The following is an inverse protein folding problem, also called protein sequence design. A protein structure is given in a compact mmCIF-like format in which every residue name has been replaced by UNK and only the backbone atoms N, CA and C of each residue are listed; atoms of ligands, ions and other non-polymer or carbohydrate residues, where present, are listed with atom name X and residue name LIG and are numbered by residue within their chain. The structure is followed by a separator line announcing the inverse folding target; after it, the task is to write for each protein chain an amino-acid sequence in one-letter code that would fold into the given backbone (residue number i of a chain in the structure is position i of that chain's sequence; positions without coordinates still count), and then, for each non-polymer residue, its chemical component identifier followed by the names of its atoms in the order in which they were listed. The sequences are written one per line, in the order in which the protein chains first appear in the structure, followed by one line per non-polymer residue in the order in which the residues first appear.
data_IF_073553969700
#
_entry.id   IF_073553969700
#
_cell.length_a   1.000
_cell.length_b   1.000
_cell.length_c   1.000
_cell.angle_alpha   90.00
_cell.angle_beta   90.00
_cell.angle_gamma   90.00
#
_symmetry.space_group_name_H-M   'P 1'
#
loop_
_entity.id
_entity.type
_entity.pdbx_description
1 polymer ?
#
# COMPACT_ATOMS: atom_id res chain seq x y z
N UNK A 1 58.39 7.75 47.40
CA UNK A 1 58.46 7.97 45.92
C UNK A 1 57.39 7.27 45.38
N UNK A 2 56.24 8.42 45.08
CA UNK A 2 55.23 8.34 43.87
C UNK A 2 55.26 10.02 44.00
N UNK A 3 55.80 10.35 42.80
CA UNK A 3 55.77 11.28 42.23
C UNK A 3 54.29 11.71 41.30
N UNK A 4 53.61 12.73 42.44
CA UNK A 4 52.70 13.87 41.46
C UNK A 4 53.05 14.58 39.82
N UNK A 5 52.01 14.30 39.57
CA UNK A 5 52.62 14.85 37.95
C UNK A 5 51.42 15.62 36.89
N UNK A 6 50.75 16.09 37.55
CA UNK A 6 49.68 16.74 37.30
C UNK A 6 49.85 17.51 35.44
N UNK A 7 48.94 17.24 34.71
CA UNK A 7 49.16 18.13 33.42
C UNK A 7 47.91 18.34 33.01
N UNK A 8 47.56 19.83 33.16
CA UNK A 8 46.45 21.02 32.96
C UNK A 8 46.84 20.61 31.61
N UNK A 9 46.14 20.47 30.72
CA UNK A 9 45.53 20.85 29.01
C UNK A 9 44.56 21.66 28.92
N UNK A 10 45.07 23.13 27.68
CA UNK A 10 44.71 23.87 27.63
C UNK A 10 43.25 24.12 26.90
N UNK A 11 42.29 24.79 27.33
CA UNK A 11 41.46 25.65 26.84
C UNK A 11 40.87 26.02 25.10
N UNK A 12 40.11 25.47 24.65
CA UNK A 12 40.03 25.81 22.97
C UNK A 12 39.12 27.29 23.08
N UNK A 13 39.68 28.08 21.90
CA UNK A 13 39.21 29.58 22.26
C UNK A 13 37.73 29.97 21.26
N UNK A 14 36.97 30.38 22.21
CA UNK A 14 35.96 30.42 21.75
C UNK A 14 36.08 31.48 20.61
N UNK A 15 35.65 31.82 19.13
CA UNK A 15 35.65 32.74 18.42
C UNK A 15 34.42 33.55 18.53
N UNK A 16 34.97 34.98 18.57
CA UNK A 16 34.06 35.92 18.70
C UNK A 16 33.18 36.53 17.41
N UNK A 17 31.64 36.62 17.20
CA UNK A 17 31.50 37.06 16.26
C UNK A 17 31.08 38.63 16.31
N UNK A 18 31.45 39.02 15.20
CA UNK A 18 31.36 40.98 15.09
C UNK A 18 29.47 40.90 14.62
N UNK A 19 29.12 41.76 16.26
CA UNK A 19 27.42 42.47 15.54
C UNK A 19 27.88 42.93 14.52
N UNK A 20 26.50 42.97 13.45
CA UNK A 20 26.19 43.61 12.51
C UNK A 20 24.90 44.29 12.41
N UNK A 21 24.40 45.06 13.68
CA UNK A 21 23.24 45.74 13.49
C UNK A 21 22.59 46.42 11.72
N UNK A 22 21.94 46.72 11.43
CA UNK A 22 21.55 47.77 10.98
C UNK A 22 20.15 48.41 10.75
N UNK A 23 19.99 49.55 11.71
CA UNK A 23 18.99 50.35 11.07
C UNK A 23 17.35 49.93 10.83
N UNK A 24 16.87 50.33 12.01
CA UNK A 24 15.40 50.82 12.04
C UNK A 24 15.41 52.04 10.47
N UNK A 25 14.06 51.48 9.93
CA UNK A 25 13.54 52.43 8.87
C UNK A 25 11.92 52.57 9.28
N UNK A 26 11.14 53.60 8.60
CA UNK A 26 9.98 53.80 9.44
C UNK A 26 8.43 53.10 8.49
N UNK A 27 7.39 53.29 9.08
CA UNK A 27 5.45 52.87 8.99
C UNK A 27 5.55 53.70 7.56
N UNK A 28 4.19 53.64 7.89
CA UNK A 28 3.40 54.10 6.40
C UNK A 28 3.21 53.08 5.38
N UNK A 29 2.49 52.71 4.44
CA UNK A 29 1.13 53.38 4.12
C UNK A 29 0.30 52.04 3.83
N UNK A 30 -1.31 52.60 4.64
CA UNK A 30 -2.49 51.49 4.28
C UNK A 30 -2.51 51.95 3.07
N UNK A 31 -3.16 50.44 2.42
CA UNK A 31 -4.11 50.09 1.53
C UNK A 31 -4.94 48.96 1.96
N UNK A 32 -5.73 49.02 2.27
CA UNK A 32 -6.86 47.79 2.58
C UNK A 32 -8.02 48.37 1.66
N UNK A 33 -7.91 47.40 0.33
CA UNK A 33 -8.92 47.40 -0.37
C UNK A 33 -9.25 45.65 -0.69
N UNK A 34 -9.48 44.99 0.21
CA UNK A 34 -10.25 43.93 0.55
C UNK A 34 -11.30 44.08 -0.90
N UNK A 35 -11.06 43.89 -2.13
CA UNK A 35 -12.19 43.89 -2.76
C UNK A 35 -12.16 42.18 -2.96
N UNK A 36 -12.89 41.69 -2.82
CA UNK A 36 -13.59 40.06 -2.68
C UNK A 36 -14.14 40.06 -4.25
N UNK A 37 -12.98 39.92 -4.89
CA UNK A 37 -13.29 39.13 -5.60
C UNK A 37 -14.35 37.59 -5.72
N UNK A 38 -15.33 37.58 -6.16
CA UNK A 38 -16.11 36.83 -6.06
C UNK A 38 -15.18 35.50 -7.21
N UNK A 39 -14.01 34.97 -7.02
CA UNK A 39 -13.86 33.62 -7.82
C UNK A 39 -14.36 32.26 -7.74
N UNK A 40 -15.77 33.07 -8.47
CA UNK A 40 -16.67 31.58 -8.65
C UNK A 40 -15.78 30.63 -9.30
N UNK A 41 -15.68 29.78 -8.47
CA UNK A 41 -14.89 28.12 -8.82
C UNK A 41 -15.64 27.62 -9.79
N UNK A 42 -15.26 27.58 -10.78
CA UNK A 42 -15.87 26.76 -11.58
C UNK A 42 -15.25 25.81 -11.20
N UNK A 43 -16.33 24.87 -11.43
CA UNK A 43 -16.30 23.18 -11.12
C UNK A 43 -15.32 22.42 -11.72
N UNK A 44 -13.82 22.19 -10.80
CA UNK A 44 -12.97 22.02 -11.38
C UNK A 44 -13.28 20.59 -11.93
N UNK A 45 -12.85 20.43 -13.34
CA UNK A 45 -13.12 19.28 -13.86
C UNK A 45 -12.59 17.65 -12.91
N UNK A 46 -13.23 16.99 -13.10
CA UNK A 46 -12.64 16.08 -12.38
C UNK A 46 -11.50 15.08 -12.81
N UNK A 47 -10.64 15.66 -12.20
CA UNK A 47 -8.68 15.56 -12.57
C UNK A 47 -8.76 13.90 -12.08
N UNK A 48 -9.02 12.89 -12.86
CA UNK A 48 -9.03 11.89 -12.39
C UNK A 48 -7.59 11.11 -13.13
N UNK A 49 -6.13 11.28 -12.00
CA UNK A 49 -5.32 10.45 -12.14
C UNK A 49 -5.21 9.37 -11.41
N UNK A 50 -4.51 8.16 -12.51
CA UNK A 50 -4.63 6.97 -11.69
C UNK A 50 -3.62 7.04 -11.12
N UNK A 51 -4.25 7.07 -9.56
CA UNK A 51 -2.97 7.04 -8.57
C UNK A 51 -2.00 5.40 -9.06
N UNK A 52 -2.56 4.10 -9.03
CA UNK A 52 -1.34 2.82 -9.11
C UNK A 52 0.16 3.33 -9.92
N UNK A 53 -0.32 4.04 -11.27
CA UNK A 53 0.35 4.35 -12.13
C UNK A 53 0.96 5.93 -12.15
N UNK A 54 0.43 6.63 -11.29
CA UNK A 54 1.13 7.66 -10.88
C UNK A 54 2.40 7.44 -10.07
N UNK A 55 2.01 6.50 -9.24
CA UNK A 55 3.22 5.55 -7.64
C UNK A 55 4.00 4.81 -8.39
N UNK A 56 3.91 4.52 -9.98
CA UNK A 56 4.56 3.63 -10.14
C UNK A 56 5.31 4.30 -11.25
N UNK A 57 5.20 4.98 -11.83
CA UNK A 57 6.13 6.36 -12.44
C UNK A 57 7.43 6.72 -11.49
N UNK A 58 6.36 7.31 -10.29
CA UNK A 58 7.57 8.22 -9.24
C UNK A 58 8.45 7.41 -8.55
N UNK A 59 7.92 6.16 -8.44
CA UNK A 59 9.18 5.01 -7.85
C UNK A 59 10.05 4.49 -8.95
N UNK A 60 9.41 4.75 -9.98
CA UNK A 60 10.94 4.16 -11.23
C UNK A 60 11.52 5.13 -11.57
N UNK A 61 10.93 6.38 -11.39
CA UNK A 61 11.65 7.63 -11.90
C UNK A 61 12.68 8.86 -10.79
N UNK A 62 12.20 8.42 -9.54
CA UNK A 62 12.96 8.88 -8.46
C UNK A 62 13.53 7.77 -7.98
N UNK A 63 14.57 7.77 -7.20
CA UNK A 63 15.21 7.43 -6.06
C UNK A 63 14.79 7.41 -4.52
N UNK A 64 15.03 6.80 -3.53
CA UNK A 64 14.01 6.92 -2.54
C UNK A 64 14.53 8.40 -1.75
N UNK A 65 15.79 8.40 -1.54
CA UNK A 65 16.28 10.25 -1.35
C UNK A 65 15.77 11.65 -2.14
N UNK A 66 15.20 11.29 -3.65
CA UNK A 66 14.84 12.38 -4.20
C UNK A 66 13.34 12.51 -3.54
N UNK A 67 12.71 11.38 -3.49
CA UNK A 67 11.10 10.65 -2.92
C UNK A 67 11.59 11.25 -1.82
N UNK A 68 12.00 11.54 -0.90
CA UNK A 68 12.10 11.98 0.61
C UNK A 68 12.30 13.73 0.58
N UNK A 69 13.14 14.66 0.06
CA UNK A 69 13.64 15.49 -0.30
C UNK A 69 12.13 16.17 -0.77
N UNK A 70 11.55 15.98 -1.86
CA UNK A 70 9.86 16.17 -2.05
C UNK A 70 8.91 15.89 -1.39
N UNK A 71 8.82 14.88 -0.23
CA UNK A 71 8.25 14.54 0.91
C UNK A 71 8.32 16.24 1.51
N UNK A 72 9.55 15.71 2.27
CA UNK A 72 9.88 17.45 2.94
C UNK A 72 9.47 18.93 2.43
N UNK A 73 9.49 18.97 1.48
CA UNK A 73 9.06 20.11 0.49
C UNK A 73 7.45 19.88 1.00
N UNK A 74 6.87 19.25 1.04
CA UNK A 74 5.12 18.49 0.90
C UNK A 74 4.85 18.51 2.29
N UNK A 75 5.77 19.12 3.47
CA UNK A 75 5.62 18.65 4.89
C UNK A 75 4.71 17.02 4.53
N UNK A 76 5.21 15.87 4.00
CA UNK A 76 4.93 14.85 4.42
C UNK A 76 6.38 14.00 5.04
N UNK A 77 5.91 13.67 6.15
CA UNK A 77 6.99 12.17 6.79
C UNK A 77 7.00 11.28 6.32
N UNK A 78 8.28 10.77 5.52
CA UNK A 78 8.06 9.35 4.73
C UNK A 78 9.54 8.91 5.61
N UNK A 79 9.73 7.19 5.52
CA UNK A 79 10.68 6.99 6.15
C UNK A 79 12.14 6.67 5.49
N UNK A 80 12.95 7.46 5.97
CA UNK A 80 14.70 7.99 5.16
C UNK A 80 15.47 6.61 5.12
N UNK A 81 14.95 5.24 5.63
CA UNK A 81 15.46 4.31 4.89
C UNK A 81 14.59 3.34 4.22
N UNK A 82 13.53 3.93 3.62
CA UNK A 82 12.71 3.52 3.06
C UNK A 82 12.57 2.49 1.55
N UNK A 83 12.30 2.46 1.03
CA UNK A 83 12.33 1.82 -0.56
C UNK A 83 11.64 3.02 -1.15
N UNK A 84 12.31 3.68 -2.95
CA UNK A 84 11.33 4.87 -3.29
C UNK A 84 9.79 4.53 -3.61
N UNK A 85 9.56 3.00 -4.00
CA UNK A 85 8.38 2.36 -4.24
C UNK A 85 7.25 3.16 -2.72
N UNK A 86 7.94 2.50 -1.70
CA UNK A 86 7.41 2.98 -0.42
C UNK A 86 7.49 4.74 -0.29
N UNK A 87 8.16 5.53 -0.48
CA UNK A 87 8.37 6.63 -0.59
C UNK A 87 6.95 7.62 -1.35
N UNK A 88 6.90 6.27 -2.77
CA UNK A 88 6.01 7.28 -3.68
C UNK A 88 4.67 7.18 -3.57
N UNK A 89 4.24 6.15 -2.19
CA UNK A 89 2.99 5.70 -2.37
C UNK A 89 2.62 6.31 -1.25
N UNK A 90 3.51 6.70 -0.03
CA UNK A 90 3.05 7.65 0.80
C UNK A 90 3.35 8.74 0.30
N UNK A 91 3.72 9.17 -0.60
CA UNK A 91 3.98 10.74 -1.34
C UNK A 91 2.50 11.14 -1.50
N UNK A 92 2.39 10.04 -2.43
CA UNK A 92 1.39 10.24 -3.27
C UNK A 92 -0.60 10.31 -2.70
N UNK A 93 -0.36 9.34 -1.34
CA UNK A 93 -1.35 9.06 -0.81
C UNK A 93 -1.30 10.45 0.32
N UNK A 94 -0.53 11.02 0.72
CA UNK A 94 -0.92 12.18 1.65
C UNK A 94 -1.28 13.60 0.61
N UNK A 95 -0.99 13.42 -0.42
CA UNK A 95 -1.17 14.79 -1.57
C UNK A 95 -2.48 14.80 -2.40
N UNK A 96 -2.93 13.00 -2.14
CA UNK A 96 -4.50 12.87 -2.83
C UNK A 96 -5.33 13.36 -1.62
N UNK A 97 -5.27 13.34 0.06
CA UNK A 97 -5.71 13.83 0.75
C UNK A 97 -5.93 14.74 0.97
N UNK A 98 -4.95 15.78 0.28
CA UNK A 98 -5.27 17.48 0.67
C UNK A 98 -5.43 17.41 -0.82
N UNK A 99 -5.63 16.95 -1.91
CA UNK A 99 -6.20 17.64 -3.64
C UNK A 99 -4.93 18.52 -3.76
N UNK A 100 -3.51 17.93 -3.61
CA UNK A 100 -2.63 18.91 -4.19
C UNK A 100 -1.56 17.64 -5.67
N UNK A 101 -2.06 16.83 -6.06
CA UNK A 101 -1.90 15.86 -7.00
C UNK A 101 -1.71 16.90 -8.20
N UNK A 102 -2.16 17.78 -8.46
CA UNK A 102 -2.05 18.26 -9.68
C UNK A 102 -0.94 19.14 -9.81
N UNK A 103 -0.90 19.93 -8.14
CA UNK A 103 0.73 20.86 -8.24
C UNK A 103 1.91 19.50 -8.39
N UNK A 104 2.20 18.41 -7.88
CA UNK A 104 2.72 17.83 -7.41
C UNK A 104 3.49 17.59 -9.13
N UNK A 105 2.52 16.79 -9.58
CA UNK A 105 2.76 16.09 -11.75
C UNK A 105 3.37 17.79 -11.98
N UNK A 106 2.68 18.83 -12.03
CA UNK A 106 3.32 20.12 -12.71
C UNK A 106 4.92 20.40 -11.79
N UNK A 107 5.01 20.19 -11.13
CA UNK A 107 6.64 20.13 -10.23
C UNK A 107 7.55 19.04 -10.79
N UNK A 108 6.89 17.94 -10.80
CA UNK A 108 7.67 16.73 -11.45
C UNK A 108 7.89 16.81 -12.96
N UNK A 109 7.19 17.51 -13.61
CA UNK A 109 7.21 17.71 -14.91
C UNK A 109 7.88 18.33 -15.49
N UNK A 110 8.38 19.32 -14.04
CA UNK A 110 9.18 20.50 -14.42
C UNK A 110 10.79 20.40 -14.10
N UNK A 111 11.02 19.46 -13.25
CA UNK A 111 12.17 18.88 -13.03
C UNK A 111 12.47 17.76 -13.65
N UNK A 112 11.52 16.88 -14.32
CA UNK A 112 12.15 15.64 -15.43
C UNK A 112 10.90 15.84 -16.41
N UNK A 113 11.40 16.11 -17.63
CA UNK A 113 10.23 16.53 -18.45
C UNK A 113 10.29 15.42 -19.49
N UNK A 114 11.56 14.18 -19.37
CA UNK A 114 11.55 13.40 -20.33
C UNK A 114 10.98 11.90 -19.93
N UNK A 115 9.97 12.14 -18.40
CA UNK A 115 9.65 10.78 -18.36
C UNK A 115 8.46 11.36 -18.95
N UNK A 116 7.38 10.41 -19.10
CA UNK A 116 5.86 10.37 -19.66
C UNK A 116 5.46 10.31 -18.42
N UNK A 117 4.65 11.12 -17.89
CA UNK A 117 3.86 11.54 -17.17
C UNK A 117 2.17 11.12 -17.30
N UNK A 118 1.46 10.16 -16.26
CA UNK A 118 0.09 10.07 -16.94
C UNK A 118 -0.75 11.62 -17.13
N UNK A 119 -1.09 11.40 -18.33
CA UNK A 119 -1.40 12.86 -18.47
C UNK A 119 -2.80 12.47 -18.11
N UNK A 120 -3.56 13.81 -17.24
CA UNK A 120 -4.74 13.90 -16.67
C UNK A 120 -6.04 13.62 -17.53
N UNK A 121 -6.62 12.39 -17.95
CA UNK A 121 -7.68 12.57 -18.55
C UNK A 121 -8.76 13.32 -18.08
N UNK A 122 -8.73 14.58 -18.82
CA UNK A 122 -10.03 15.65 -18.90
C UNK A 122 -11.01 15.08 -19.40
N UNK A 123 -11.86 14.51 -18.99
CA UNK A 123 -12.78 13.45 -19.10
C UNK A 123 -13.98 14.97 -19.26
N UNK A 124 -14.22 14.72 -20.82
CA UNK A 124 -15.06 16.12 -20.88
C UNK A 124 -16.40 16.16 -20.02
N UNK A 125 -16.54 17.45 -19.44
CA UNK A 125 -17.35 17.32 -18.74
C UNK A 125 -18.94 16.96 -19.39
N UNK A 126 -19.41 16.22 -18.48
CA UNK A 126 -20.99 15.76 -19.51
C UNK A 126 -21.56 16.95 -20.48
N UNK A 127 -21.77 17.02 -21.77
CA UNK A 127 -22.15 18.36 -22.57
C UNK A 127 -23.81 18.21 -21.70
N UNK A 128 -23.71 19.55 -21.07
CA UNK A 128 -25.04 19.91 -20.12
C UNK A 128 -25.77 19.61 -21.48
N UNK A 129 -26.69 19.19 -21.35
CA UNK A 129 -27.92 18.28 -21.87
C UNK A 129 -28.36 19.88 -21.51
N UNK A 130 -28.93 20.36 -22.74
CA UNK A 130 -29.04 21.97 -22.62
C UNK A 130 -30.75 21.70 -21.86
N UNK A 131 -31.20 21.83 -20.79
CA UNK A 131 -32.49 21.65 -20.51
C UNK A 131 -33.15 22.71 -21.58
N UNK A 132 -33.21 21.74 -22.72
CA UNK A 132 -34.57 22.37 -23.45
C UNK A 132 -35.92 22.78 -22.32
N UNK A 133 -36.23 23.64 -22.77
CA UNK A 133 -37.65 24.28 -21.42
C UNK A 133 -38.71 23.00 -22.24
N UNK A 134 -39.31 22.71 -21.41
CA UNK A 134 -40.55 22.08 -21.27
C UNK A 134 -41.50 22.93 -22.39
N UNK A 135 -41.46 22.01 -23.58
CA UNK A 135 -42.50 22.59 -24.31
C UNK A 135 -44.02 22.56 -23.96
N UNK A 136 -44.50 22.84 -23.64
CA UNK A 136 -45.72 22.70 -22.98
C UNK A 136 -46.68 21.54 -23.97
N UNK A 137 -46.63 20.11 -23.22
CA UNK A 137 -47.46 19.33 -23.76
C UNK A 137 -49.30 19.78 -23.51
N UNK A 138 -50.04 19.27 -24.20
CA UNK A 138 -51.50 19.64 -24.24
C UNK A 138 -52.29 19.08 -23.08
N UNK A 139 -53.04 19.53 -22.57
CA UNK A 139 -53.80 18.70 -21.26
C UNK A 139 -54.24 17.58 -21.77
N UNK A 140 -53.86 16.29 -20.72
CA UNK A 140 -54.89 15.39 -21.21
C UNK A 140 -55.77 15.02 -19.74
N UNK A 141 -56.84 14.87 -20.00
CA UNK A 141 -58.61 15.07 -18.67
C UNK A 141 -57.78 13.65 -17.87
N UNK A 142 -57.86 13.76 -16.11
CA UNK A 142 -57.81 13.15 -15.53
C UNK A 142 -58.80 12.21 -15.12
N UNK A 143 -58.34 10.69 -15.03
CA UNK A 143 -59.75 10.11 -14.78
C UNK A 143 -59.28 9.57 -13.26
N UNK A 144 -60.24 9.86 -12.58
CA UNK A 144 -59.94 9.40 -11.19
C UNK A 144 -60.07 7.81 -10.86
N UNK A 145 -59.35 6.99 -10.54
CA UNK A 145 -59.52 5.70 -10.02
C UNK A 145 -59.30 5.43 -8.92
N UNK A 146 -59.96 5.05 -7.55
CA UNK A 146 -59.90 4.45 -6.76
C UNK A 146 -58.26 4.41 -5.78
N UNK A 147 -58.29 5.06 -4.59
CA UNK A 147 -57.48 4.15 -3.50
C UNK A 147 -58.05 2.37 -3.27
N UNK A 148 -57.31 1.75 -3.34
CA UNK A 148 -57.46 0.42 -1.83
C UNK A 148 -57.47 1.02 -0.79
N UNK A 149 -58.13 0.15 0.75
CA UNK A 149 -57.37 0.79 1.56
C UNK A 149 -56.50 -0.09 2.89
N UNK A 150 -56.04 0.99 3.71
CA UNK A 150 -55.16 0.42 4.56
C UNK A 150 -55.50 -0.88 4.91
N UNK A 151 -54.07 -2.11 5.24
CA UNK A 151 -54.44 -2.97 5.68
C UNK A 151 -53.77 -2.96 7.32
N UNK A 152 -53.79 -2.88 8.06
CA UNK A 152 -53.44 -2.44 9.80
C UNK A 152 -53.15 -4.84 9.59
N UNK A 153 -52.07 -4.92 9.93
CA UNK A 153 -51.74 -6.21 10.83
C UNK A 153 -50.83 -6.31 12.09
N UNK A 154 -51.65 -6.41 13.46
CA UNK A 154 -50.73 -5.95 14.49
C UNK A 154 -49.85 -7.17 14.40
N UNK A 155 -49.24 -6.75 15.55
CA UNK A 155 -48.16 -7.72 16.37
C UNK A 155 -49.16 -8.85 17.23
N UNK A 156 -47.99 -10.35 17.30
CA UNK A 156 -47.56 -10.17 18.44
C UNK A 156 -46.27 -10.26 18.45
N UNK A 157 -45.72 -10.24 19.58
CA UNK A 157 -45.74 -10.24 20.90
C UNK A 157 -44.70 -11.11 21.35
N UNK A 158 -43.04 -11.04 22.36
CA UNK A 158 -42.62 -12.29 22.33
C UNK A 158 -41.01 -11.49 22.78
N UNK A 159 -40.65 -10.75 23.99
CA UNK A 159 -39.72 -10.81 24.88
C UNK A 159 -39.90 -11.67 25.80
N UNK A 160 -38.83 -12.13 26.45
CA UNK A 160 -37.91 -11.77 26.76
C UNK A 160 -36.77 -12.60 26.70
N UNK A 161 -35.61 -12.00 26.66
CA UNK A 161 -34.32 -12.87 27.60
C UNK A 161 -33.08 -11.55 27.51
N UNK A 162 -32.69 -10.62 28.48
CA UNK A 162 -31.83 -9.56 28.31
C UNK A 162 -30.37 -9.88 29.04
N UNK A 163 -29.24 -9.94 28.10
CA UNK A 163 -28.15 -9.95 28.51
C UNK A 163 -27.18 -8.61 28.64
N UNK A 164 -26.58 -7.96 29.69
CA UNK A 164 -26.44 -6.53 29.28
C UNK A 164 -24.93 -6.02 28.36
N UNK A 165 -25.37 -5.55 27.25
CA UNK A 165 -24.08 -5.07 26.04
C UNK A 165 -23.71 -3.95 26.48
N UNK A 166 -22.05 -5.00 27.04
CA UNK A 166 -20.81 -4.04 27.43
C UNK A 166 -20.62 -2.86 26.19
N UNK A 167 -20.79 -1.21 26.84
CA UNK A 167 -20.42 -0.43 25.85
C UNK A 167 -18.86 -0.38 26.32
N UNK A 168 -18.30 -0.70 24.85
CA UNK A 168 -17.08 -0.46 25.30
C UNK A 168 -16.20 1.29 25.20
N UNK A 169 -16.73 1.92 24.89
CA UNK A 169 -16.20 3.28 24.82
C UNK A 169 -16.93 4.61 26.45
N UNK A 170 -17.05 3.60 27.31
CA UNK A 170 -17.18 4.03 29.16
C UNK A 170 -15.98 4.44 29.22
N UNK A 171 -15.41 5.26 29.29
CA UNK A 171 -14.42 5.73 29.80
C UNK A 171 -14.72 6.74 31.45
N UNK A 172 -14.27 6.47 32.42
CA UNK A 172 -14.48 6.87 33.37
C UNK A 172 -14.60 8.41 33.51
N UNK A 173 -14.68 9.49 33.49
CA UNK A 173 -14.69 10.91 34.03
C UNK A 173 -13.98 11.34 35.02
N UNK A 174 -13.35 11.77 35.42
CA UNK A 174 -12.28 12.88 36.57
C UNK A 174 -11.03 12.93 36.77
N UNK A 175 -10.78 14.06 36.98
CA UNK A 175 -10.95 15.20 37.62
C UNK A 175 -10.50 16.59 36.49
N UNK A 176 -11.48 17.46 37.00
CA UNK A 176 -10.78 19.08 36.51
C UNK A 176 -9.72 19.36 37.24
N UNK A 177 -9.03 20.50 37.10
CA UNK A 177 -8.03 21.33 38.08
C UNK A 177 -7.21 21.68 37.68
N UNK A 178 -6.57 22.14 36.60
CA UNK A 178 -5.88 23.60 36.80
C UNK A 178 -6.11 24.63 35.74
N UNK A 179 -6.61 25.30 36.12
CA UNK A 179 -6.51 26.52 34.56
C UNK A 179 -5.58 27.61 35.07
N UNK A 180 -5.08 27.94 34.26
CA UNK A 180 -4.41 30.05 33.61
C UNK A 180 -2.89 29.68 33.61
N UNK A 181 -3.15 30.09 32.48
CA UNK A 181 -2.24 31.46 31.78
C UNK A 181 -0.39 31.10 31.69
N UNK A 182 -0.49 31.37 30.31
CA UNK A 182 1.43 31.43 29.65
C UNK A 182 1.58 31.28 28.50
N UNK A 183 1.51 31.92 27.55
CA UNK A 183 2.07 31.76 26.33
C UNK A 183 3.64 32.38 26.52
N UNK A 184 4.39 30.81 26.25
CA UNK A 184 6.16 31.53 27.05
C UNK A 184 6.73 30.26 26.92
N UNK A 185 7.44 30.11 26.10
CA UNK A 185 8.74 29.69 26.12
C UNK A 185 9.08 28.29 26.48
N UNK A 186 8.67 27.19 25.51
CA UNK A 186 9.21 26.16 25.96
C UNK A 186 10.61 25.35 25.94
N UNK A 187 11.54 26.31 25.59
CA UNK A 187 12.76 25.64 25.14
C UNK A 187 13.96 25.74 26.60
N UNK A 188 13.12 25.68 27.92
CA UNK A 188 14.19 26.19 29.04
C UNK A 188 14.12 25.41 29.80
N UNK A 189 13.65 23.49 29.59
CA UNK A 189 13.75 22.42 30.71
C UNK A 189 14.38 21.31 30.51
N UNK A 190 16.00 21.33 29.86
CA UNK A 190 16.62 20.02 29.36
C UNK A 190 18.01 20.12 30.36
N UNK A 191 17.76 20.27 31.76
CA UNK A 191 19.05 20.03 32.39
C UNK A 191 19.12 18.27 33.27
N UNK A 192 17.94 17.38 32.59
CA UNK A 192 18.31 16.12 32.53
C UNK A 192 18.57 15.23 31.53
N UNK A 193 19.80 15.85 30.98
CA UNK A 193 20.08 15.23 29.53
C UNK A 193 21.61 15.05 29.41
N UNK A 194 22.36 15.00 30.81
CA UNK A 194 23.69 14.49 30.70
C UNK A 194 24.02 13.30 31.11
N UNK A 195 23.06 12.61 31.72
CA UNK A 195 23.19 10.96 32.31
C UNK A 195 23.02 10.56 31.43
N UNK A 196 22.08 10.27 30.46
CA UNK A 196 21.86 9.26 29.51
C UNK A 196 22.51 9.20 28.26
N UNK A 197 23.58 10.47 28.01
CA UNK A 197 24.17 10.61 26.89
C UNK A 197 25.72 10.41 27.19
N UNK A 198 25.97 9.67 28.33
CA UNK A 198 27.11 9.19 29.09
C UNK A 198 26.88 7.62 28.81
N UNK A 199 25.66 6.96 29.42
CA UNK A 199 25.67 5.94 29.13
C UNK A 199 25.51 5.46 27.50
N UNK A 200 25.39 5.89 26.48
CA UNK A 200 25.00 5.70 25.04
C UNK A 200 26.91 5.42 25.10
N UNK A 201 27.55 5.95 25.33
CA UNK A 201 28.93 6.57 25.08
C UNK A 201 29.72 4.92 25.51
N UNK A 202 29.25 4.25 27.28
CA UNK A 202 30.09 3.66 27.40
C UNK A 202 29.47 2.55 26.94
N UNK A 203 28.01 2.39 26.31
CA UNK A 203 27.63 0.86 25.73
C UNK A 203 28.29 1.06 24.55
N UNK A 204 28.64 2.31 23.80
CA UNK A 204 28.88 2.10 22.40
C UNK A 204 30.71 1.11 22.39
N UNK A 205 31.25 1.49 23.26
CA UNK A 205 32.69 1.22 23.52
C UNK A 205 32.31 -0.15 24.02
N UNK A 206 31.98 -0.07 24.79
CA UNK A 206 32.04 -2.18 25.63
C UNK A 206 31.70 -3.27 24.22
N UNK A 207 30.69 -2.62 23.28
CA UNK A 207 30.37 -3.15 22.39
C UNK A 207 31.53 -3.77 21.29
N UNK A 208 32.51 -2.74 21.09
CA UNK A 208 34.04 -2.46 20.40
C UNK A 208 34.81 -3.42 20.75
N UNK A 209 35.44 -3.28 22.04
CA UNK A 209 35.92 -4.17 22.61
C UNK A 209 35.79 -5.67 23.19
N UNK A 210 34.30 -5.95 23.53
CA UNK A 210 33.87 -7.16 23.69
C UNK A 210 33.38 -7.88 22.24
N UNK A 211 33.50 -7.20 21.24
CA UNK A 211 33.08 -8.00 20.09
C UNK A 211 34.58 -8.69 19.25
N UNK A 212 35.37 -7.96 19.66
CA UNK A 212 36.86 -8.28 18.88
C UNK A 212 37.73 -9.06 20.17
N UNK A 213 37.36 -9.01 21.50
CA UNK A 213 37.87 -10.48 22.21
C UNK A 213 37.44 -11.79 21.74
N UNK A 214 35.51 -11.22 21.37
CA UNK A 214 35.26 -12.36 21.42
C UNK A 214 35.18 -13.43 20.11
N UNK A 215 35.74 -12.66 19.09
CA UNK A 215 36.10 -12.86 17.76
C UNK A 215 37.27 -13.69 17.98
N UNK A 216 38.24 -13.16 18.50
CA UNK A 216 39.56 -13.58 18.48
C UNK A 216 39.64 -14.66 19.35
N UNK A 217 39.05 -14.92 20.69
CA UNK A 217 38.66 -15.98 20.95
C UNK A 217 38.05 -17.57 20.39
N UNK A 218 37.33 -16.93 19.33
CA UNK A 218 36.75 -17.98 19.00
C UNK A 218 37.14 -18.62 17.48
N UNK A 219 38.61 -18.20 17.40
CA UNK A 219 39.23 -18.77 16.22
C UNK A 219 40.14 -19.30 16.53
N UNK A 220 40.21 -20.01 17.80
CA UNK A 220 41.51 -21.00 18.61
C UNK A 220 41.21 -22.18 18.95
N UNK A 221 39.89 -22.64 18.14
CA UNK A 221 39.08 -23.96 18.74
C UNK A 221 38.30 -24.78 17.90
N UNK A 222 38.50 -24.63 16.82
CA UNK A 222 38.30 -25.40 15.93
C UNK A 222 39.74 -26.28 14.72
N UNK A 223 40.15 -27.21 15.40
CA UNK A 223 41.26 -27.95 14.07
C UNK A 223 40.12 -29.32 14.37
N UNK A 224 40.15 -29.73 13.05
CA UNK A 224 39.51 -30.85 12.51
C UNK A 224 38.42 -30.82 11.34
N UNK A 225 38.45 -31.37 10.22
CA UNK A 225 37.98 -31.73 9.27
C UNK A 225 36.34 -31.74 9.36
N UNK A 226 35.72 -30.92 8.84
CA UNK A 226 34.52 -31.49 7.65
C UNK A 226 34.09 -29.86 7.26
N UNK A 227 34.64 -30.06 5.41
CA UNK A 227 34.27 -29.03 4.42
C UNK A 227 32.81 -28.80 4.81
N UNK A 228 32.27 -27.51 4.95
CA UNK A 228 31.39 -26.80 4.82
C UNK A 228 31.64 -25.95 4.16
N UNK A 229 30.66 -25.44 2.69
CA UNK A 229 30.84 -24.26 2.08
C UNK A 229 30.59 -22.86 2.80
N UNK A 230 31.77 -21.90 2.64
CA UNK A 230 31.73 -21.21 3.44
C UNK A 230 30.62 -19.98 3.61
N UNK A 231 30.64 -20.00 4.72
CA UNK A 231 29.67 -18.47 4.82
C UNK A 231 30.36 -17.81 4.82
N UNK A 232 30.87 -16.45 3.87
CA UNK A 232 31.19 -15.29 3.82
C UNK A 232 30.35 -14.05 2.87
N UNK A 233 29.27 -13.66 3.07
CA UNK A 233 29.25 -12.38 2.86
C UNK A 233 28.23 -12.56 1.21
N UNK A 234 27.97 -13.62 1.36
CA UNK A 234 26.99 -13.54 -0.15
C UNK A 234 26.03 -12.06 -0.41
N UNK A 235 26.50 -11.82 -1.16
CA UNK A 235 26.29 -10.25 -1.59
C UNK A 235 24.76 -10.46 -2.29
N UNK A 236 24.20 -8.94 -2.08
CA UNK A 236 22.85 -8.74 -1.99
C UNK A 236 22.56 -9.20 -3.62
N UNK A 237 23.67 -9.47 -4.52
CA UNK A 237 23.22 -9.40 -5.94
C UNK A 237 23.14 -11.39 -6.16
N UNK A 238 23.88 -12.08 -5.26
CA UNK A 238 24.20 -13.23 -5.20
C UNK A 238 22.55 -13.29 -4.76
N UNK A 239 21.85 -12.91 -3.54
CA UNK A 239 21.08 -13.20 -2.99
C UNK A 239 19.97 -12.93 -4.02
N UNK A 240 19.54 -11.94 -5.03
CA UNK A 240 18.67 -11.65 -6.08
C UNK A 240 18.68 -12.31 -6.90
N UNK A 241 19.93 -12.80 -7.63
CA UNK A 241 19.91 -13.86 -8.54
C UNK A 241 19.43 -15.25 -8.33
N UNK A 242 19.82 -15.79 -7.28
CA UNK A 242 18.70 -16.93 -6.45
C UNK A 242 17.33 -16.41 -6.25
N UNK A 243 17.13 -15.62 -6.17
CA UNK A 243 15.51 -15.31 -6.14
C UNK A 243 15.20 -15.17 -7.50
N UNK A 244 15.88 -14.90 -8.55
CA UNK A 244 15.22 -14.79 -10.23
C UNK A 244 15.21 -15.67 -10.43
N UNK A 245 16.12 -17.16 -10.10
CA UNK A 245 16.24 -18.42 -10.45
C UNK A 245 15.51 -18.58 -10.62
N UNK A 246 14.78 -18.83 -9.16
CA UNK A 246 13.45 -19.42 -8.14
C UNK A 246 12.17 -19.04 -8.93
N UNK A 247 11.84 -17.54 -9.39
CA UNK A 247 10.95 -17.36 -10.22
C UNK A 247 10.69 -17.58 -11.52
N UNK A 248 12.27 -17.44 -12.49
CA UNK A 248 11.67 -17.99 -13.39
C UNK A 248 11.28 -19.27 -14.05
N UNK A 249 12.26 -20.86 -12.49
CA UNK A 249 11.75 -21.70 -12.59
C UNK A 249 10.23 -22.27 -12.21
N UNK A 250 9.86 -21.06 -11.34
CA UNK A 250 8.47 -21.18 -11.14
C UNK A 250 7.38 -21.07 -12.59
N UNK A 251 7.84 -20.21 -13.23
CA UNK A 251 7.51 -19.60 -14.38
C UNK A 251 7.54 -20.69 -15.69
N UNK A 252 8.48 -21.58 -15.78
CA UNK A 252 8.51 -22.63 -16.72
C UNK A 252 8.18 -23.71 -16.50
N UNK A 253 7.95 -23.95 -14.81
CA UNK A 253 7.33 -25.17 -14.81
C UNK A 253 5.59 -24.71 -14.72
N UNK A 254 5.10 -23.67 -14.60
CA UNK A 254 3.58 -23.74 -14.84
C UNK A 254 3.55 -23.39 -16.19
N UNK A 255 4.09 -23.03 -17.10
CA UNK A 255 3.54 -23.35 -18.73
C UNK A 255 4.42 -24.27 -18.85
N UNK A 256 4.73 -25.52 -17.93
CA UNK A 256 5.32 -26.85 -18.81
C UNK A 256 6.40 -26.95 -19.62
N UNK A 257 7.31 -25.95 -19.27
CA UNK A 257 8.30 -26.08 -19.81
C UNK A 257 9.79 -26.01 -19.39
N UNK A 258 9.95 -27.58 -20.19
CA UNK A 258 11.63 -28.42 -19.40
C UNK A 258 13.03 -27.16 -19.63
N UNK A 259 13.23 -26.66 -18.47
CA UNK A 259 14.10 -25.37 -18.70
C UNK A 259 16.14 -25.83 -18.57
N UNK A 260 16.01 -27.33 -18.80
CA UNK A 260 17.69 -27.68 -18.30
C UNK A 260 18.06 -27.24 -19.58
N UNK A 261 19.41 -27.06 -19.03
CA UNK A 261 20.85 -26.04 -19.98
C UNK A 261 20.21 -24.69 -20.89
N UNK A 262 18.92 -24.37 -20.67
CA UNK A 262 18.74 -22.96 -21.44
C UNK A 262 19.30 -22.12 -20.48
N UNK A 263 19.39 -20.44 -21.17
CA UNK A 263 19.68 -19.29 -20.38
C UNK A 263 18.42 -18.83 -20.12
N UNK A 264 18.26 -18.40 -18.72
CA UNK A 264 17.06 -17.77 -18.39
C UNK A 264 16.18 -17.10 -18.79
N UNK A 265 16.68 -15.87 -20.30
CA UNK A 265 16.60 -15.48 -21.41
C UNK A 265 15.46 -16.38 -21.94
N UNK A 266 15.86 -17.79 -22.51
CA UNK A 266 15.54 -18.14 -23.68
C UNK A 266 14.31 -18.70 -22.67
N UNK A 267 14.06 -19.65 -21.60
CA UNK A 267 13.37 -20.93 -20.89
C UNK A 267 12.36 -19.72 -20.82
N UNK A 268 12.29 -18.43 -20.00
CA UNK A 268 11.26 -17.27 -20.27
C UNK A 268 10.59 -16.76 -21.67
N UNK A 269 11.38 -17.19 -22.63
CA UNK A 269 10.58 -16.37 -24.11
C UNK A 269 9.90 -18.12 -24.49
N UNK A 270 10.32 -18.92 -24.15
CA UNK A 270 9.25 -20.46 -24.14
C UNK A 270 8.40 -20.48 -23.21
N UNK A 271 8.26 -20.27 -22.08
CA UNK A 271 7.28 -20.52 -21.38
C UNK A 271 6.44 -19.18 -22.03
N UNK A 272 6.55 -17.83 -22.48
CA UNK A 272 5.46 -17.47 -22.82
C UNK A 272 4.92 -17.50 -24.11
N UNK A 273 5.67 -17.85 -24.92
CA UNK A 273 5.12 -18.32 -26.12
C UNK A 273 4.15 -20.02 -25.93
N UNK A 274 4.26 -20.33 -24.84
CA UNK A 274 3.73 -21.51 -24.47
C UNK A 274 2.02 -21.35 -23.94
N UNK A 275 2.22 -20.24 -22.80
CA UNK A 275 1.42 -19.67 -22.31
C UNK A 275 0.75 -18.82 -23.17
N UNK A 276 0.95 -18.02 -24.33
CA UNK A 276 0.37 -17.06 -24.61
C UNK A 276 -0.61 -17.33 -26.18
N UNK A 277 0.38 -18.54 -26.59
CA UNK A 277 -0.42 -19.06 -27.83
C UNK A 277 -1.80 -19.64 -26.83
N UNK A 278 -3.58 -19.27 -27.42
CA UNK A 278 -4.01 -20.64 -27.48
C UNK A 278 -3.88 -21.74 -27.89
N UNK A 279 -3.68 -22.93 -27.22
CA UNK A 279 -3.82 -23.80 -28.08
C UNK A 279 -4.38 -24.04 -29.39
N UNK A 280 -4.70 -23.84 -30.59
CA UNK A 280 -5.81 -23.55 -31.10
C UNK A 280 -5.57 -25.44 -31.41
N UNK A 281 -6.38 -26.45 -30.71
CA UNK A 281 -6.51 -27.85 -30.87
C UNK A 281 -6.50 -27.86 -32.46
N UNK A 282 -5.75 -28.54 -33.20
CA UNK A 282 -5.74 -28.66 -34.80
C UNK A 282 -6.66 -30.03 -34.95
N UNK A 283 -7.91 -29.29 -34.61
CA UNK A 283 -8.70 -30.42 -35.12
C UNK A 283 -10.06 -29.87 -35.39
N UNK A 284 -10.21 -28.36 -34.62
CA UNK A 284 -11.63 -27.82 -35.38
C UNK A 284 -11.49 -27.32 -36.55
N UNK A 285 -11.19 -27.60 -37.51
CA UNK A 285 -11.51 -27.35 -38.79
C UNK A 285 -12.95 -26.64 -39.27
N UNK A 286 -13.34 -25.67 -39.12
CA UNK A 286 -15.02 -25.64 -39.48
C UNK A 286 -15.34 -26.62 -41.02
N UNK A 287 -15.67 -27.68 -40.84
CA UNK A 287 -16.09 -28.25 -41.62
C UNK A 287 -16.49 -27.43 -43.23
N UNK A 288 -16.56 -27.59 -44.78
CA UNK A 288 -17.07 -26.71 -45.27
C UNK A 288 -19.24 -27.06 -45.31
N UNK A 289 -19.30 -25.49 -44.89
CA UNK A 289 -20.88 -25.11 -44.87
C UNK A 289 -21.39 -26.44 -45.65
N UNK A 290 -22.75 -27.32 -45.77
CA UNK A 290 -22.98 -27.65 -46.95
C UNK A 290 -24.05 -26.74 -47.47
N UNK A 291 -24.21 -26.82 -49.01
CA UNK A 291 -25.08 -25.99 -49.81
C UNK A 291 -26.22 -26.58 -49.16
N UNK A 292 -27.38 -25.19 -48.84
CA UNK A 292 -28.88 -25.63 -48.86
C UNK A 292 -29.73 -25.96 -49.87
N UNK A 293 -29.94 -27.35 -49.79
CA UNK A 293 -30.83 -28.40 -50.72
C UNK A 293 -31.69 -28.21 -50.04
N UNK A 294 -33.14 -27.98 -50.43
CA UNK A 294 -34.56 -28.48 -49.76
C UNK A 294 -34.89 -29.99 -49.81
N UNK A 295 -34.21 -30.82 -49.82
CA UNK A 295 -35.57 -32.09 -49.45
C UNK A 295 -35.91 -32.87 -47.61
N UNK A 296 -36.94 -32.61 -47.21
CA UNK A 296 -37.36 -33.43 -46.26
C UNK A 296 -36.93 -34.82 -45.99
N UNK A 297 -35.98 -35.04 -44.80
CA UNK A 297 -36.12 -36.90 -44.69
C UNK A 297 -37.20 -36.80 -43.76
N UNK A 298 -37.59 -38.64 -43.35
CA UNK A 298 -38.62 -38.88 -42.28
C UNK A 298 -37.40 -38.54 -41.10
N UNK A 299 -38.56 -38.44 -40.39
CA UNK A 299 -38.12 -38.35 -38.70
C UNK A 299 -37.18 -39.91 -37.87
N UNK A 300 -35.78 -39.14 -37.18
CA UNK A 300 -34.94 -40.20 -36.77
C UNK A 300 -35.85 -40.32 -35.38
N UNK A 301 -35.41 -41.24 -34.36
CA UNK A 301 -35.71 -41.34 -32.89
C UNK A 301 -35.17 -40.14 -32.54
N UNK A 302 -36.06 -39.29 -31.56
CA UNK A 302 -35.36 -37.97 -30.97
C UNK A 302 -33.84 -38.83 -30.15
N UNK A 303 -32.71 -38.16 -30.28
CA UNK A 303 -31.51 -38.27 -29.21
C UNK A 303 -32.10 -37.96 -27.99
N UNK A 304 -32.05 -38.56 -26.82
CA UNK A 304 -32.62 -37.94 -25.32
C UNK A 304 -31.29 -36.84 -25.39
N UNK A 305 -32.39 -35.68 -24.87
CA UNK A 305 -31.73 -34.13 -24.53
C UNK A 305 -30.81 -34.72 -23.77
N UNK A 306 -29.53 -34.11 -23.38
CA UNK A 306 -28.44 -33.84 -22.72
C UNK A 306 -29.61 -33.01 -21.57
N UNK A 307 -30.24 -33.55 -20.46
CA UNK A 307 -30.47 -32.74 -19.31
C UNK A 307 -29.64 -31.56 -18.94
N UNK A 308 -30.30 -30.06 -19.09
CA UNK A 308 -29.25 -29.17 -18.78
C UNK A 308 -28.87 -29.75 -17.20
N UNK A 309 -27.37 -29.30 -17.15
CA UNK A 309 -26.56 -29.91 -16.21
C UNK A 309 -26.73 -28.56 -15.15
N UNK A 310 -27.47 -28.49 -14.25
CA UNK A 310 -27.83 -27.99 -13.01
C UNK A 310 -26.23 -27.08 -12.91
N UNK A 311 -26.75 -25.80 -12.37
CA UNK A 311 -25.68 -24.61 -12.45
C UNK A 311 -24.98 -25.05 -10.66
N UNK A 312 -23.70 -26.02 -10.60
CA UNK A 312 -22.98 -25.86 -9.63
C UNK A 312 -23.36 -24.94 -8.60
N UNK A 313 -24.21 -24.84 -7.91
CA UNK A 313 -24.75 -23.86 -6.92
C UNK A 313 -24.01 -24.15 -5.62
N UNK A 314 -22.74 -24.91 -5.67
CA UNK A 314 -22.18 -25.45 -3.76
C UNK A 314 -20.88 -24.66 -4.24
N UNK A 315 -20.61 -23.54 -5.15
CA UNK A 315 -19.61 -23.37 -5.10
C UNK A 315 -19.12 -22.17 -4.18
N UNK A 316 -20.19 -20.99 -3.72
CA UNK A 316 -20.10 -20.10 -2.75
C UNK A 316 -19.79 -20.35 -1.38
N UNK A 317 -20.17 -21.65 -0.83
CA UNK A 317 -20.61 -22.47 0.12
C UNK A 317 -18.97 -22.98 0.59
N UNK A 318 -18.24 -23.53 -0.19
CA UNK A 318 -16.98 -24.03 -0.25
C UNK A 318 -16.12 -22.70 0.55
N UNK A 319 -16.30 -21.73 -0.45
CA UNK A 319 -15.34 -20.50 -0.62
C UNK A 319 -15.49 -19.63 1.11
N UNK A 320 -16.44 -19.92 1.23
CA UNK A 320 -16.93 -19.36 2.50
C UNK A 320 -16.48 -19.78 3.79
N UNK A 321 -16.34 -21.37 3.68
CA UNK A 321 -15.57 -22.11 4.84
C UNK A 321 -14.25 -22.14 4.66
N UNK A 322 -13.76 -21.76 3.44
CA UNK A 322 -11.90 -21.31 3.53
C UNK A 322 -12.04 -20.63 3.94
N UNK A 323 -13.10 -19.35 3.61
CA UNK A 323 -12.67 -17.93 4.11
C UNK A 323 -12.57 -17.80 5.72
N UNK A 324 -13.29 -18.29 6.32
CA UNK A 324 -13.68 -18.49 8.19
C UNK A 324 -12.66 -19.32 8.45
N UNK A 325 -11.99 -20.26 7.73
CA UNK A 325 -10.83 -21.25 8.17
C UNK A 325 -9.71 -20.13 8.20
N UNK A 326 -9.02 -19.31 7.02
CA UNK A 326 -8.56 -18.25 7.30
C UNK A 326 -8.55 -17.21 8.11
N UNK A 327 -10.08 -16.57 8.44
CA UNK A 327 -9.71 -15.39 9.97
C UNK A 327 -9.86 -16.27 11.20
N UNK A 328 -9.92 -17.54 11.41
CA UNK A 328 -9.90 -18.25 12.47
C UNK A 328 -8.10 -18.94 12.63
N UNK A 329 -7.55 -19.17 11.13
CA UNK A 329 -6.06 -19.30 11.48
C UNK A 329 -5.15 -17.75 12.01
N UNK A 330 -5.87 -17.02 11.50
CA UNK A 330 -5.42 -15.57 11.97
C UNK A 330 -5.24 -15.05 13.45
N UNK A 331 -6.55 -15.45 13.68
CA UNK A 331 -7.06 -15.30 15.31
C UNK A 331 -6.14 -16.26 16.36
N UNK A 332 -6.20 -17.16 15.90
CA UNK A 332 -5.90 -18.38 17.02
C UNK A 332 -4.29 -18.23 16.75
N UNK A 333 -3.53 -18.62 15.44
CA UNK A 333 -2.04 -18.69 15.18
C UNK A 333 -1.42 -17.44 15.25
N UNK A 334 -1.96 -16.15 14.54
CA UNK A 334 -1.24 -15.22 14.27
C UNK A 334 -0.90 -14.84 15.72
N UNK A 335 -2.48 -14.28 16.44
CA UNK A 335 -2.76 -13.07 17.11
C UNK A 335 -3.55 -11.95 16.52
N UNK A 336 -3.43 -10.83 17.62
CA UNK A 336 -3.50 -9.19 16.99
C UNK A 336 -2.42 -8.92 16.37
N UNK A 337 -2.49 -8.16 14.91
CA UNK A 337 -0.90 -7.50 14.40
C UNK A 337 -0.50 -6.52 15.51
N UNK A 338 1.14 -7.39 15.70
CA UNK A 338 1.96 -6.06 16.63
C UNK A 338 2.23 -4.62 15.90
N UNK A 339 1.71 -4.08 17.03
CA UNK A 339 2.31 -2.27 16.97
C UNK A 339 3.66 -1.98 16.80
N UNK A 340 4.69 -3.07 17.47
CA UNK A 340 6.12 -3.13 17.48
C UNK A 340 6.75 -3.97 15.83
N UNK A 341 7.41 -2.87 15.45
CA UNK A 341 8.36 -3.55 14.17
C UNK A 341 9.29 -4.61 14.29
N UNK A 342 9.65 -4.90 15.55
CA UNK A 342 10.40 -6.36 16.20
C UNK A 342 9.52 -7.23 15.91
N UNK A 343 8.29 -7.39 16.56
CA UNK A 343 7.28 -8.53 16.30
C UNK A 343 6.69 -8.62 14.65
N UNK A 344 6.75 -8.09 14.31
CA UNK A 344 6.31 -7.74 12.72
C UNK A 344 6.78 -8.51 11.93
N UNK A 345 7.59 -9.07 11.51
CA UNK A 345 8.24 -10.05 10.83
C UNK A 345 7.99 -11.48 11.46
N UNK A 346 8.09 -11.71 12.64
CA UNK A 346 7.58 -12.74 12.93
C UNK A 346 5.67 -13.14 12.70
N UNK A 347 4.85 -11.71 12.72
CA UNK A 347 3.55 -11.84 12.57
C UNK A 347 3.17 -12.08 11.39
N UNK A 348 4.12 -11.64 10.14
CA UNK A 348 3.88 -11.96 8.83
C UNK A 348 4.56 -13.16 8.15
N UNK A 349 5.00 -13.76 8.83
CA UNK A 349 6.06 -15.06 8.84
C UNK A 349 4.14 -15.76 9.05
N UNK A 350 4.01 -15.91 9.80
CA UNK A 350 2.87 -16.32 10.78
C UNK A 350 1.14 -16.31 9.48
N UNK A 351 1.00 -15.11 9.29
CA UNK A 351 0.09 -14.67 8.63
C UNK A 351 0.53 -15.79 6.98
N UNK A 352 1.48 -15.62 6.24
CA UNK A 352 1.84 -15.87 4.94
C UNK A 352 1.98 -18.05 5.37
N UNK A 353 1.78 -18.46 6.19
CA UNK A 353 1.61 -19.57 6.57
C UNK A 353 -0.14 -19.79 6.51
N UNK A 354 -0.65 -18.96 7.07
CA UNK A 354 -2.15 -18.99 6.90
C UNK A 354 -3.06 -18.85 5.46
N UNK A 355 -2.34 -18.20 4.90
CA UNK A 355 -2.74 -18.07 3.24
C UNK A 355 -2.06 -19.01 2.49
N UNK A 356 -1.22 -19.51 2.43
CA UNK A 356 -0.81 -20.87 2.35
C UNK A 356 -1.84 -22.20 2.63
N UNK A 357 -2.53 -22.23 3.36
CA UNK A 357 -3.44 -23.04 4.00
C UNK A 357 -4.70 -22.74 3.11
N UNK A 358 -5.13 -21.14 3.32
CA UNK A 358 -6.22 -20.57 2.44
C UNK A 358 -6.83 -21.32 0.80
N UNK A 359 -4.87 -20.65 0.53
CA UNK A 359 -5.19 -21.06 -0.82
C UNK A 359 -4.79 -22.59 -0.96
N UNK A 360 -4.60 -23.26 -0.82
CA UNK A 360 -4.72 -25.02 -0.40
C UNK A 360 -6.22 -25.29 -0.85
N UNK A 361 -7.03 -24.62 0.48
CA UNK A 361 -8.15 -24.83 0.71
C UNK A 361 -9.06 -24.60 -0.59
N UNK A 362 -8.82 -23.46 -1.20
CA UNK A 362 -9.53 -22.73 -2.35
C UNK A 362 -9.35 -23.62 -3.73
N UNK A 363 -7.90 -23.94 -3.80
CA UNK A 363 -7.60 -24.97 -4.65
C UNK A 363 -8.43 -26.80 -4.71
N UNK A 364 -8.63 -26.73 -3.56
CA UNK A 364 -9.91 -28.03 -3.30
C UNK A 364 -11.23 -28.04 -3.68
N UNK A 365 -11.68 -26.65 -3.62
CA UNK A 365 -13.34 -26.44 -3.47
C UNK A 365 -13.87 -26.54 -5.52
N UNK A 366 -13.98 -27.89 -5.30
CA UNK A 366 -14.80 -27.85 -6.83
C UNK A 366 -15.89 -27.08 -7.23
#
# INVERSE_FOLDING_TARGET
MADDGDRAGPAPAVPSQPEGEPAAGPAEEATRTQDRDGSTHEPAAAYQVDLAELRRCLAFSFSAGELSKYAERWRVFTDRDGTAAEGARVLVRALDGRNKLPELVSSLQAHKPLVEWPEPEVIPAPPMAALSEPTSAPSQPITAAALPPAARNGAPGSEPMGGPLVDPFSQPAAPDGQDLGGAGNWWARSSVGTRATMLVIIFAAGIGLGGLAFWLLSRSNHSTDATAPGSGDANIAQLAAAHLRSSVGQVTRACEVDGDGETARDALAKAFRRCTQPEIRPGLAPGPLPPLTSRRPPKPPAPARPTPRRPLSHQPVCLDRCHRFHEQCKASECGAEPTSGAKYAEYQRCLAGCLAKYSQCRLRCP
#
